data_IF_700617101767
#
_entry.id   IF_700617101767
#
_cell.length_a   1.000
_cell.length_b   1.000
_cell.length_c   1.000
_cell.angle_alpha   90.00
_cell.angle_beta   90.00
_cell.angle_gamma   90.00
#
_symmetry.space_group_name_H-M   'P 1'
#
loop_
_entity.id
_entity.type
_entity.pdbx_description
1 polymer ?
#
# COMPACT_ATOMS: atom_id res chain seq x y z
N UNK A 1 19.09 -21.31 16.15
CA UNK A 1 19.82 -21.81 15.01
C UNK A 1 19.87 -21.18 13.93
N UNK A 2 21.06 -21.01 13.63
CA UNK A 2 21.69 -20.24 12.27
C UNK A 2 21.57 -20.93 10.86
N UNK A 3 20.78 -20.54 9.54
CA UNK A 3 20.75 -21.09 8.55
C UNK A 3 19.07 -21.82 8.57
N UNK A 4 18.04 -21.57 9.30
CA UNK A 4 16.97 -21.74 8.97
C UNK A 4 16.18 -21.44 8.09
N UNK A 5 15.87 -21.89 6.87
CA UNK A 5 15.21 -21.54 5.89
C UNK A 5 13.70 -22.04 5.73
N UNK A 6 12.24 -21.24 5.26
CA UNK A 6 11.34 -21.66 4.98
C UNK A 6 11.40 -21.20 3.52
N UNK A 7 10.37 -22.65 2.72
CA UNK A 7 10.34 -21.66 0.86
C UNK A 7 8.83 -22.22 0.77
N UNK A 8 8.07 -21.36 -0.12
CA UNK A 8 6.84 -21.25 -0.42
C UNK A 8 7.22 -22.57 -1.28
N UNK A 9 5.81 -23.09 -1.87
CA UNK A 9 5.41 -24.24 -2.70
C UNK A 9 5.92 -23.55 -4.28
N UNK A 10 6.50 -22.35 -4.43
CA UNK A 10 7.17 -21.84 -5.86
C UNK A 10 8.55 -21.38 -5.59
N UNK A 11 8.76 -21.73 -4.45
CA UNK A 11 10.64 -21.81 -4.51
C UNK A 11 10.65 -20.88 -3.81
N UNK A 12 9.83 -19.83 -3.29
CA UNK A 12 10.51 -18.33 -3.39
C UNK A 12 10.89 -18.42 -1.46
N UNK A 13 11.64 -18.37 -1.14
CA UNK A 13 12.13 -17.47 0.44
C UNK A 13 11.19 -16.80 1.32
N UNK A 14 10.58 -17.90 2.54
CA UNK A 14 9.80 -17.14 3.38
C UNK A 14 10.02 -16.77 4.67
N UNK A 15 11.03 -17.23 4.71
CA UNK A 15 11.68 -17.07 6.56
C UNK A 15 13.02 -17.59 6.34
N UNK A 16 13.84 -16.72 6.92
CA UNK A 16 15.12 -16.33 6.74
C UNK A 16 15.54 -16.33 8.21
N UNK A 17 16.53 -17.43 9.08
CA UNK A 17 16.97 -17.17 10.54
C UNK A 17 18.00 -15.80 10.55
N UNK A 18 18.21 -15.52 9.28
CA UNK A 18 18.89 -14.02 9.23
C UNK A 18 18.02 -12.81 8.75
N UNK A 19 17.34 -12.44 8.57
CA UNK A 19 16.20 -11.67 8.33
C UNK A 19 14.73 -11.85 9.07
N UNK A 20 14.42 -10.18 9.91
CA UNK A 20 13.29 -10.59 10.36
C UNK A 20 12.18 -10.13 9.35
N UNK A 21 11.34 -11.05 9.18
CA UNK A 21 9.89 -10.61 8.72
C UNK A 21 9.34 -9.52 9.18
N UNK A 22 8.57 -9.00 8.33
CA UNK A 22 7.75 -7.30 8.47
C UNK A 22 6.31 -8.05 9.55
N UNK A 23 5.93 -8.09 10.39
CA UNK A 23 4.34 -7.81 11.05
C UNK A 23 4.00 -6.73 11.19
N UNK A 24 2.32 -7.02 11.44
CA UNK A 24 1.76 -6.01 11.26
C UNK A 24 1.71 -5.32 13.44
N UNK A 25 1.55 -4.33 12.79
CA UNK A 25 1.49 -3.51 14.69
C UNK A 25 0.48 -2.73 14.88
N UNK A 26 -0.35 -2.71 14.16
CA UNK A 26 -1.41 -2.36 14.48
C UNK A 26 -2.22 -1.73 13.04
N UNK A 27 -4.16 -1.92 13.24
CA UNK A 27 -4.74 -1.51 12.77
C UNK A 27 -5.23 -0.17 12.87
N UNK A 28 -5.10 0.82 11.53
CA UNK A 28 -5.78 2.45 12.06
C UNK A 28 -6.88 2.57 10.74
N UNK A 29 -7.87 3.14 11.86
CA UNK A 29 -9.49 3.84 11.22
C UNK A 29 -8.65 5.08 10.77
N UNK A 30 -9.14 5.35 9.70
CA UNK A 30 -8.97 6.47 8.30
C UNK A 30 -9.44 7.85 9.50
N UNK A 31 -10.09 7.92 10.36
CA UNK A 31 -10.46 9.06 11.29
C UNK A 31 -10.94 10.31 10.30
N UNK A 32 -10.68 11.40 10.87
CA UNK A 32 -11.54 12.79 10.00
C UNK A 32 -10.44 13.24 9.49
N UNK A 33 -10.39 13.84 8.06
CA UNK A 33 -9.55 14.07 7.01
C UNK A 33 -10.04 15.97 7.24
N UNK A 34 -8.61 16.07 6.79
CA UNK A 34 -8.22 17.61 6.61
C UNK A 34 -8.65 18.29 6.03
N UNK A 35 -8.97 19.29 4.91
CA UNK A 35 -8.41 20.54 4.11
C UNK A 35 -9.24 20.20 3.14
N UNK A 36 -10.35 18.65 2.86
CA UNK A 36 -10.99 18.15 1.95
C UNK A 36 -11.57 18.86 1.04
N UNK A 37 -10.78 18.65 -0.31
CA UNK A 37 -11.35 19.69 -1.34
C UNK A 37 -10.10 20.70 -1.80
N UNK A 38 -9.26 20.77 -0.91
CA UNK A 38 -8.13 22.21 -1.23
C UNK A 38 -7.42 21.82 -2.23
N UNK A 39 -7.49 20.60 -2.95
CA UNK A 39 -6.20 20.43 -3.80
C UNK A 39 -7.28 19.89 -5.27
N UNK A 40 -7.01 20.69 -6.22
CA UNK A 40 -8.21 19.65 -7.06
C UNK A 40 -7.70 19.13 -8.24
N UNK A 41 -7.62 17.92 -7.96
CA UNK A 41 -6.83 16.73 -8.83
C UNK A 41 -7.83 15.95 -9.86
N UNK A 42 -7.34 16.59 -11.08
CA UNK A 42 -8.21 15.94 -12.29
C UNK A 42 -7.53 14.33 -12.35
N UNK A 43 -8.91 13.73 -12.95
CA UNK A 43 -8.77 12.51 -13.11
C UNK A 43 -9.85 11.49 -13.88
N UNK A 44 -10.13 10.70 -13.94
CA UNK A 44 -11.12 9.78 -14.59
C UNK A 44 -11.92 9.64 -13.82
N UNK A 45 -11.50 9.63 -12.17
CA UNK A 45 -12.40 9.41 -11.08
C UNK A 45 -13.38 10.04 -10.27
N UNK A 46 -12.89 11.42 -10.39
CA UNK A 46 -13.11 12.87 -9.99
C UNK A 46 -12.16 13.92 -10.36
N UNK A 47 -12.68 15.29 -9.61
CA UNK A 47 -11.79 16.49 -9.51
C UNK A 47 -10.84 16.32 -8.24
N UNK A 48 -10.61 15.84 -7.32
CA UNK A 48 -10.33 16.12 -6.19
C UNK A 48 -10.95 16.67 -5.02
N UNK A 49 -12.08 17.37 -5.45
CA UNK A 49 -13.17 17.77 -4.14
C UNK A 49 -13.30 16.63 -3.22
N UNK A 50 -13.09 16.20 -3.18
CA UNK A 50 -13.65 14.74 -1.98
C UNK A 50 -12.20 14.60 -1.48
N UNK A 51 -11.21 14.39 -1.92
CA UNK A 51 -10.18 13.96 -1.30
C UNK A 51 -9.58 15.13 -0.34
N UNK A 52 -9.05 14.67 0.95
CA UNK A 52 -8.26 15.51 2.28
C UNK A 52 -7.51 14.20 2.71
N UNK A 53 -6.39 15.11 3.53
CA UNK A 53 -5.77 14.63 4.48
C UNK A 53 -5.83 14.48 5.90
N UNK A 54 -4.95 13.13 5.91
CA UNK A 54 -4.89 12.38 7.45
C UNK A 54 -4.40 13.25 8.09
N UNK A 55 -4.96 13.13 9.72
CA UNK A 55 -4.23 13.81 10.39
C UNK A 55 -2.80 13.79 10.48
N UNK A 56 -2.06 14.88 10.97
CA UNK A 56 -0.54 15.10 10.76
C UNK A 56 -0.17 13.68 11.45
N UNK A 57 1.10 13.56 11.51
CA UNK A 57 2.03 12.24 11.98
C UNK A 57 0.42 11.00 11.83
N UNK A 58 -0.10 10.78 10.87
CA UNK A 58 -1.36 9.91 10.77
C UNK A 58 -0.30 7.89 10.89
N UNK A 59 0.71 8.45 9.72
CA UNK A 59 1.76 7.52 9.76
C UNK A 59 2.70 7.01 10.32
N UNK A 60 3.71 6.12 10.74
CA UNK A 60 5.16 5.82 11.37
C UNK A 60 6.14 6.48 10.19
N UNK A 61 7.56 6.98 10.53
CA UNK A 61 8.54 6.96 9.98
C UNK A 61 9.06 6.00 9.20
N UNK A 62 8.60 4.52 9.52
CA UNK A 62 9.69 3.52 9.01
C UNK A 62 8.14 2.32 8.98
N UNK A 63 8.66 1.35 8.49
CA UNK A 63 7.71 0.17 8.00
C UNK A 63 6.58 0.55 6.89
N UNK A 64 5.79 -0.94 6.61
CA UNK A 64 4.78 -0.68 5.23
C UNK A 64 3.60 -0.52 5.50
N UNK A 65 2.95 0.59 4.58
CA UNK A 65 1.71 0.93 5.22
C UNK A 65 0.73 0.54 3.96
N UNK A 66 0.07 -0.21 4.32
CA UNK A 66 -0.97 -1.09 3.69
C UNK A 66 -2.47 -0.28 4.13
N UNK A 67 -3.48 -0.02 3.20
CA UNK A 67 -4.76 0.40 2.69
C UNK A 67 -5.97 -0.46 2.20
N UNK A 68 -7.06 -0.84 2.81
CA UNK A 68 -7.78 -1.90 2.04
C UNK A 68 -9.22 -0.52 2.06
N UNK A 69 -9.11 -0.26 0.90
CA UNK A 69 -10.26 0.39 0.19
C UNK A 69 -11.69 -0.52 0.20
N UNK A 70 -12.46 0.07 0.92
CA UNK A 70 -13.57 -0.93 1.35
C UNK A 70 -14.79 -0.47 0.44
N UNK A 71 -15.07 0.84 0.28
CA UNK A 71 -16.18 1.60 -0.27
C UNK A 71 -16.29 1.61 -2.06
N UNK A 72 -17.34 0.99 -2.20
CA UNK A 72 -17.56 1.27 -4.16
C UNK A 72 -17.49 2.72 -4.44
N UNK A 73 -16.98 2.89 -5.63
CA UNK A 73 -16.93 4.23 -6.04
C UNK A 73 -16.08 4.92 -5.33
N UNK A 74 -15.66 4.54 -4.66
CA UNK A 74 -14.38 5.63 -3.52
C UNK A 74 -12.70 5.44 -4.06
N UNK A 75 -12.35 6.83 -4.16
CA UNK A 75 -10.85 6.82 -4.75
C UNK A 75 -10.07 7.39 -3.63
N UNK A 76 -8.66 7.09 -3.79
CA UNK A 76 -7.43 7.43 -2.79
C UNK A 76 -6.36 8.00 -3.93
N UNK A 77 -5.25 9.09 -3.44
CA UNK A 77 -3.95 9.34 -4.10
C UNK A 77 -3.40 9.35 -2.97
N UNK A 78 -3.04 7.93 -2.71
CA UNK A 78 -2.02 7.15 -1.62
C UNK A 78 -0.97 8.08 -1.59
N UNK A 79 0.27 8.21 -2.50
CA UNK A 79 1.35 8.34 -2.68
C UNK A 79 1.54 10.01 -2.04
N UNK A 80 0.24 10.81 -2.12
CA UNK A 80 0.19 12.24 -1.19
C UNK A 80 -0.45 12.50 0.04
N UNK A 81 -0.98 11.07 0.46
CA UNK A 81 -1.44 10.83 1.82
C UNK A 81 -2.87 11.61 1.68
N UNK A 82 -3.60 11.75 0.17
CA UNK A 82 -4.88 12.17 0.34
C UNK A 82 -5.94 10.87 0.23
N UNK A 83 -7.29 10.57 0.70
CA UNK A 83 -8.08 9.98 0.61
C UNK A 83 -9.45 10.46 0.58
N UNK A 84 -10.76 9.37 0.37
CA UNK A 84 -11.85 10.00 0.30
C UNK A 84 -11.97 9.79 1.98
N UNK A 85 -13.32 10.62 2.58
CA UNK A 85 -13.62 10.04 3.92
C UNK A 85 -14.73 8.66 3.90
N UNK A 86 -14.16 7.92 5.09
CA UNK A 86 -14.87 7.04 5.38
C UNK A 86 -14.90 5.66 3.69
N UNK A 87 -13.87 5.68 3.01
CA UNK A 87 -13.31 4.85 1.84
C UNK A 87 -12.72 3.71 2.45
N UNK A 88 -12.40 3.63 3.91
CA UNK A 88 -11.42 2.65 3.85
C UNK A 88 -10.52 2.40 5.23
N UNK A 89 -9.58 1.47 5.95
CA UNK A 89 -8.91 1.56 6.89
C UNK A 89 -7.51 0.93 6.35
N UNK A 90 -6.76 1.50 7.74
CA UNK A 90 -4.79 0.62 6.71
C UNK A 90 -4.68 -0.09 8.31
N UNK A 91 -3.93 -0.45 7.57
CA UNK A 91 -2.62 -1.22 8.39
C UNK A 91 -1.10 -1.26 8.41
N UNK A 92 -0.66 -0.90 9.83
CA UNK A 92 0.64 -0.62 9.82
C UNK A 92 1.35 -1.70 10.01
N UNK A 93 2.74 -2.33 9.20
CA UNK A 93 3.52 -3.31 9.49
C UNK A 93 4.93 -3.44 9.71
N UNK A 94 5.55 -3.42 10.22
CA UNK A 94 6.97 -3.28 10.67
C UNK A 94 7.83 -4.37 11.03
N UNK A 95 8.91 -4.19 10.58
CA UNK A 95 10.18 -5.34 11.31
C UNK A 95 10.65 -5.01 12.44
N UNK A 96 10.56 -4.37 13.21
CA UNK A 96 11.02 -3.97 14.37
C UNK A 96 10.00 -4.34 15.67
N UNK A 97 8.74 -4.81 15.23
CA UNK A 97 7.90 -4.77 16.26
C UNK A 97 8.07 -6.92 16.80
N UNK A 98 8.36 -5.77 18.22
CA UNK A 98 8.60 -7.36 19.08
C UNK A 98 7.58 -8.26 18.95
N UNK A 99 8.12 -9.70 18.33
CA UNK A 99 8.00 -10.84 18.27
C UNK A 99 7.07 -11.47 19.73
N UNK A 100 6.07 -12.12 19.31
CA UNK A 100 5.72 -13.36 20.33
C UNK A 100 5.88 -14.74 20.61
N UNK A 101 6.75 -14.94 21.45
CA UNK A 101 6.98 -16.47 21.19
C UNK A 101 6.01 -17.93 20.97
N UNK A 102 6.43 -18.64 20.78
CA UNK A 102 4.75 -19.41 20.97
C UNK A 102 5.51 -20.98 20.52
N UNK A 103 4.43 -21.74 19.57
CA UNK A 103 4.99 -23.04 20.12
C UNK A 103 5.91 -23.62 18.88
N UNK A 104 6.14 -22.80 17.47
CA UNK A 104 7.19 -22.44 16.57
C UNK A 104 7.68 -21.40 16.30
N UNK A 105 8.94 -21.48 16.82
CA UNK A 105 10.02 -20.03 17.11
C UNK A 105 11.43 -20.22 16.30
N UNK A 106 12.00 -19.06 15.39
CA UNK A 106 12.63 -19.37 14.53
C UNK A 106 13.83 -18.30 15.21
N UNK A 107 15.05 -18.47 15.86
CA UNK A 107 15.87 -17.98 16.82
C UNK A 107 17.30 -17.57 15.96
N UNK A 108 17.92 -16.37 15.53
CA UNK A 108 19.12 -16.29 14.68
C UNK A 108 20.30 -16.54 15.68
N UNK A 109 21.26 -16.54 14.94
CA UNK A 109 22.81 -16.96 15.68
C UNK A 109 23.00 -16.33 17.23
N UNK A 110 22.31 -15.16 17.04
CA UNK A 110 22.22 -14.10 18.54
C UNK A 110 21.49 -14.42 19.29
N UNK A 111 20.69 -15.34 19.33
CA UNK A 111 19.61 -15.97 20.09
C UNK A 111 18.42 -14.97 19.93
N UNK A 112 18.35 -14.28 19.30
CA UNK A 112 17.48 -13.46 19.16
C UNK A 112 16.19 -14.08 18.39
N UNK A 113 14.91 -13.65 18.51
CA UNK A 113 14.00 -14.26 17.87
C UNK A 113 13.45 -13.72 16.80
N UNK A 114 13.47 -13.95 15.51
CA UNK A 114 13.17 -13.70 13.96
C UNK A 114 11.98 -14.26 13.40
N UNK A 115 11.60 -15.06 13.81
CA UNK A 115 10.03 -15.42 13.47
C UNK A 115 9.28 -16.52 14.64
N UNK A 116 7.92 -16.34 14.87
CA UNK A 116 7.25 -17.06 15.29
C UNK A 116 5.71 -17.75 14.80
N UNK A 117 5.35 -18.69 14.77
CA UNK A 117 3.86 -19.18 14.48
C UNK A 117 2.96 -17.95 15.04
N UNK A 118 3.07 -17.96 16.46
CA UNK A 118 2.12 -16.89 17.64
C UNK A 118 1.92 -15.91 16.35
N UNK A 119 3.59 -14.87 16.09
CA UNK A 119 3.06 -13.95 15.43
C UNK A 119 3.00 -14.00 13.87
N UNK A 120 3.21 -15.36 13.06
CA UNK A 120 2.93 -15.35 11.42
C UNK A 120 1.49 -14.72 11.23
N UNK A 121 0.26 -14.91 12.21
CA UNK A 121 -0.91 -14.28 12.33
C UNK A 121 -1.28 -12.90 11.81
N UNK A 122 -0.06 -12.35 12.33
CA UNK A 122 0.30 -10.64 12.38
C UNK A 122 0.91 -10.27 11.24
N UNK A 123 1.15 -10.80 10.19
CA UNK A 123 2.04 -10.62 8.99
C UNK A 123 1.56 -10.75 7.89
N UNK A 124 2.13 -9.81 6.88
CA UNK A 124 0.90 -9.68 5.60
C UNK A 124 1.51 -10.68 4.76
N UNK A 125 0.41 -11.51 4.52
CA UNK A 125 0.62 -12.49 3.16
C UNK A 125 0.87 -12.36 1.56
N UNK A 126 1.45 -11.92 1.22
CA UNK A 126 1.11 -11.54 -0.47
C UNK A 126 0.51 -12.33 -1.18
N UNK A 127 -0.96 -12.09 -1.74
CA UNK A 127 -1.64 -13.12 -2.48
C UNK A 127 -1.31 -12.94 -4.04
N UNK A 128 -0.72 -11.47 -4.51
CA UNK A 128 -0.69 -10.95 -5.97
C UNK A 128 -0.70 -9.61 -6.24
N UNK A 129 -0.56 -9.02 -6.80
CA UNK A 129 -0.01 -7.65 -7.36
C UNK A 129 -0.91 -6.88 -8.30
N UNK A 130 -1.33 -5.51 -7.92
CA UNK A 130 -1.66 -4.92 -9.00
C UNK A 130 -0.74 -4.26 -10.06
N UNK A 131 -0.87 -5.29 -11.15
CA UNK A 131 0.21 -4.88 -12.19
C UNK A 131 -0.38 -4.13 -13.37
N UNK A 132 0.22 -3.13 -13.51
CA UNK A 132 0.23 -2.35 -15.25
C UNK A 132 1.84 -3.11 -15.72
N UNK A 133 1.01 -3.37 -16.96
CA UNK A 133 1.89 -3.79 -18.00
C UNK A 133 3.05 -2.86 -18.52
N UNK A 134 3.93 -2.83 -19.02
CA UNK A 134 4.93 -1.91 -19.71
C UNK A 134 4.31 -1.42 -21.07
N UNK A 135 3.54 -2.11 -21.39
CA UNK A 135 3.06 -1.26 -22.95
C UNK A 135 1.82 -0.51 -22.33
N UNK A 136 1.45 -0.21 -21.25
CA UNK A 136 -0.17 0.51 -20.84
C UNK A 136 0.90 1.49 -20.32
N UNK A 137 0.24 2.99 -21.03
CA UNK A 137 0.52 4.17 -20.50
C UNK A 137 -0.99 4.47 -19.57
N UNK A 138 -0.54 4.85 -18.13
CA UNK A 138 -1.26 5.49 -16.58
C UNK A 138 -1.93 6.25 -17.02
N UNK A 139 -1.56 7.04 -17.76
CA UNK A 139 -2.09 8.80 -17.79
C UNK A 139 -3.39 8.20 -18.14
N UNK A 140 -3.50 7.13 -19.03
CA UNK A 140 -5.31 6.96 -18.99
C UNK A 140 -5.65 5.40 -18.20
N UNK A 141 -6.97 5.66 -17.37
CA UNK A 141 -7.52 4.78 -16.51
C UNK A 141 -6.80 3.52 -16.67
N UNK A 142 -6.83 2.50 -16.12
CA UNK A 142 -6.62 1.18 -16.45
C UNK A 142 -7.68 0.15 -15.23
N UNK A 143 -8.59 -0.78 -15.76
CA UNK A 143 -9.16 -1.68 -14.70
C UNK A 143 -8.51 -2.74 -14.50
N UNK A 144 -7.93 -3.08 -13.49
CA UNK A 144 -7.65 -4.52 -12.69
C UNK A 144 -8.31 -5.58 -12.12
N UNK A 145 -8.19 -6.48 -11.96
CA UNK A 145 -8.89 -7.42 -11.02
C UNK A 145 -7.81 -7.94 -10.12
N UNK A 146 -8.14 -8.36 -9.17
CA UNK A 146 -7.89 -9.08 -7.88
C UNK A 146 -8.13 -10.75 -7.66
N UNK A 147 -7.63 -11.78 -7.73
CA UNK A 147 -7.69 -12.74 -7.51
C UNK A 147 -8.94 -13.77 -5.82
N UNK A 148 -8.95 -12.31 -5.62
CA UNK A 148 -9.59 -12.26 -3.84
C UNK A 148 -10.02 -11.08 -3.32
N UNK A 149 -10.79 -11.15 -2.79
CA UNK A 149 -11.42 -10.13 -2.51
C UNK A 149 -10.93 -8.88 -0.86
N UNK A 150 -11.39 -7.64 -1.34
CA UNK A 150 -11.05 -6.76 -0.11
C UNK A 150 -9.45 -6.80 0.19
N UNK A 151 -8.33 -6.86 -0.72
CA UNK A 151 -7.33 -7.12 -0.85
C UNK A 151 -6.60 -5.51 -0.02
N UNK A 152 -5.54 -5.71 0.96
CA UNK A 152 -4.59 -4.44 1.65
C UNK A 152 -3.88 -4.60 0.22
N UNK A 153 -3.74 -3.37 -0.30
CA UNK A 153 -3.16 -2.47 -1.01
C UNK A 153 -1.77 -1.63 -0.52
N UNK A 154 -0.45 -2.58 -0.77
CA UNK A 154 0.90 -1.72 -0.07
C UNK A 154 1.07 -0.15 -0.64
N UNK A 155 0.45 0.66 -0.37
CA UNK A 155 0.35 2.09 -0.38
C UNK A 155 1.84 2.84 -0.23
N UNK A 156 2.56 2.18 0.52
CA UNK A 156 4.32 2.44 0.33
C UNK A 156 4.85 2.31 -1.19
N UNK A 157 4.27 1.63 -1.82
CA UNK A 157 5.11 1.26 -3.00
C UNK A 157 3.79 2.45 -4.39
N UNK A 158 3.21 3.50 -3.76
CA UNK A 158 2.27 4.16 -4.42
C UNK A 158 3.23 5.42 -4.52
N UNK A 159 3.67 5.59 -6.06
CA UNK A 159 4.14 7.38 -5.89
C UNK A 159 3.32 7.93 -5.75
N UNK A 160 3.51 9.54 -5.33
CA UNK A 160 2.39 10.36 -5.48
C UNK A 160 3.40 11.90 -4.72
N UNK A 161 3.14 12.51 -5.04
CA UNK A 161 3.32 14.13 -4.64
C UNK A 161 2.57 14.90 -4.92
N UNK A 162 2.87 16.17 -4.00
CA UNK A 162 1.98 17.67 -4.45
C UNK A 162 2.86 18.54 -4.11
N UNK A 163 2.94 19.67 -4.98
CA UNK A 163 3.89 20.66 -4.67
C UNK A 163 3.12 22.41 -5.15
N UNK A 164 3.33 23.12 -3.96
CA UNK A 164 2.32 24.47 -4.30
C UNK A 164 3.57 25.28 -4.02
N UNK A 165 3.32 26.66 -4.69
CA UNK A 165 3.80 27.89 -4.20
C UNK A 165 3.22 29.20 -3.79
N UNK A 166 2.20 28.84 -4.21
CA UNK A 166 0.76 29.62 -3.47
C UNK A 166 -0.35 30.05 -4.63
N UNK A 167 0.05 29.97 -5.70
CA UNK A 167 -0.26 30.25 -6.90
C UNK A 167 -0.71 29.49 -8.06
N UNK A 168 0.51 28.45 -8.47
CA UNK A 168 0.35 27.50 -8.87
C UNK A 168 0.64 25.98 -8.13
N UNK A 169 -0.15 25.16 -8.52
CA UNK A 169 -0.16 23.75 -7.70
C UNK A 169 0.83 22.94 -8.83
N UNK A 170 1.37 21.78 -8.46
CA UNK A 170 1.60 20.87 -9.34
C UNK A 170 1.65 19.69 -8.30
N UNK A 171 1.22 18.28 -9.42
CA UNK A 171 0.73 17.07 -8.86
C UNK A 171 1.63 16.19 -10.09
N UNK A 172 1.68 15.00 -8.74
CA UNK A 172 1.79 13.53 -10.16
C UNK A 172 1.93 12.41 -9.07
N UNK A 173 1.45 11.21 -9.80
CA UNK A 173 1.11 10.27 -9.21
C UNK A 173 -0.06 9.18 -9.52
N UNK A 174 -0.02 8.24 -8.31
CA UNK A 174 -0.84 7.39 -9.09
C UNK A 174 -2.46 7.08 -7.76
N UNK A 175 -3.51 7.45 -8.40
CA UNK A 175 -4.97 7.30 -7.82
C UNK A 175 -5.41 5.99 -8.12
N UNK A 176 -5.66 5.27 -7.02
CA UNK A 176 -6.30 4.23 -7.00
C UNK A 176 -8.01 4.29 -6.36
N UNK A 177 -9.28 3.54 -7.56
CA UNK A 177 -10.64 3.70 -7.42
C UNK A 177 -11.25 2.18 -6.96
N UNK A 178 -11.90 2.02 -6.21
CA UNK A 178 -12.48 1.23 -6.04
C UNK A 178 -13.89 0.55 -6.95
N UNK A 179 -13.57 -0.42 -7.67
CA UNK A 179 -14.83 -0.70 -8.08
C UNK A 179 -15.50 -1.38 -7.68
N UNK A 180 -15.35 -2.85 -7.51
CA UNK A 180 -15.90 -3.88 -6.78
C UNK A 180 -14.98 -4.32 -5.45
N UNK A 181 -15.31 -5.17 -4.70
CA UNK A 181 -14.19 -6.11 -4.09
C UNK A 181 -13.03 -6.68 -4.49
N UNK A 182 -12.98 -6.75 -5.48
CA UNK A 182 -12.38 -8.12 -6.69
C UNK A 182 -11.78 -6.65 -7.65
N UNK A 183 -12.35 -5.71 -8.09
CA UNK A 183 -12.09 -4.68 -9.34
C UNK A 183 -11.50 -3.00 -8.96
N UNK A 184 -10.14 -2.97 -9.20
CA UNK A 184 -10.03 -1.39 -8.98
C UNK A 184 -9.48 -0.51 -10.26
N UNK A 185 -9.40 0.53 -10.29
CA UNK A 185 -9.29 1.26 -11.76
C UNK A 185 -7.97 2.39 -10.90
N UNK A 186 -7.00 1.98 -11.75
CA UNK A 186 -5.58 2.94 -11.19
C UNK A 186 -5.57 3.95 -12.73
N UNK A 187 -5.08 5.38 -12.27
CA UNK A 187 -4.50 6.34 -13.15
C UNK A 187 -3.54 6.98 -12.31
N UNK A 188 -2.44 7.13 -13.29
CA UNK A 188 -1.70 8.34 -13.20
C UNK A 188 -1.75 9.73 -13.50
N UNK A 189 -2.11 10.34 -12.97
CA UNK A 189 -2.23 11.81 -12.97
C UNK A 189 -0.80 12.93 -13.03
N UNK A 190 -0.65 13.90 -13.62
CA UNK A 190 -0.04 14.94 -13.67
C UNK A 190 -0.51 16.36 -13.84
N UNK A 191 0.22 17.35 -13.36
CA UNK A 191 0.18 18.35 -13.70
C UNK A 191 1.59 19.24 -12.85
N UNK A 192 1.77 20.16 -14.19
CA UNK A 192 3.49 20.67 -14.10
C UNK A 192 4.36 20.32 -13.19
N UNK A 193 4.23 18.56 -13.86
CA UNK A 193 5.14 17.46 -13.37
C UNK A 193 5.26 16.42 -14.13
N UNK A 194 6.31 15.65 -14.17
CA UNK A 194 6.48 14.60 -15.28
C UNK A 194 5.30 13.60 -15.62
N UNK A 195 5.03 13.58 -16.58
CA UNK A 195 3.98 12.35 -17.08
C UNK A 195 4.37 10.99 -16.56
N UNK A 196 3.67 10.27 -16.37
CA UNK A 196 3.94 8.31 -16.18
C UNK A 196 5.07 8.11 -16.69
N UNK A 197 5.25 8.35 -18.37
CA UNK A 197 6.17 7.76 -19.21
C UNK A 197 7.05 7.98 -18.53
N UNK A 198 7.58 9.66 -18.50
CA UNK A 198 9.26 10.36 -18.10
C UNK A 198 9.15 10.25 -17.00
N UNK A 199 8.45 9.22 -15.57
CA UNK A 199 8.88 9.19 -14.24
C UNK A 199 9.15 7.37 -14.00
N UNK A 200 8.77 6.51 -14.68
CA UNK A 200 8.34 5.00 -14.66
C UNK A 200 9.06 4.71 -15.61
N UNK A 201 9.24 5.20 -17.14
CA UNK A 201 9.73 4.68 -18.32
C UNK A 201 8.81 3.35 -19.04
N UNK A 202 9.52 2.86 -19.68
CA UNK A 202 8.86 1.74 -20.27
C UNK A 202 8.70 0.61 -20.00
N UNK A 203 8.77 0.74 -18.11
CA UNK A 203 9.01 -0.48 -17.12
C UNK A 203 7.71 0.11 -16.40
N UNK A 204 6.68 -1.58 -16.87
CA UNK A 204 5.57 -1.65 -16.30
C UNK A 204 5.73 -1.61 -14.27
N UNK A 205 4.98 -1.26 -13.43
CA UNK A 205 5.07 -1.20 -12.44
C UNK A 205 3.89 -2.55 -11.84
N UNK A 206 4.29 -2.77 -10.17
CA UNK A 206 3.53 -3.48 -9.64
C UNK A 206 3.46 -3.05 -8.01
N UNK A 207 2.09 -2.84 -7.60
CA UNK A 207 1.75 -2.74 -6.43
C UNK A 207 1.08 -4.21 -5.60
N UNK A 208 1.80 -4.56 -4.15
CA UNK A 208 2.11 -5.88 -3.74
C UNK A 208 0.50 -6.01 -2.58
N UNK A 209 -0.21 -6.88 -3.04
CA UNK A 209 -1.78 -7.03 -2.15
C UNK A 209 -1.21 -8.04 -1.48
N UNK A 210 -1.88 -7.81 -0.39
CA UNK A 210 -2.07 -8.69 1.21
C UNK A 210 -3.68 -9.04 1.45
N UNK A 211 -3.24 -10.17 2.29
CA UNK A 211 -4.33 -10.56 2.96
C UNK A 211 -3.65 -10.86 4.27
N UNK A 212 -4.12 -10.18 5.44
CA UNK A 212 -3.89 -10.49 6.75
C UNK A 212 -4.76 -11.29 7.26
N UNK A 213 -4.20 -12.35 8.48
CA UNK A 213 -4.65 -13.19 9.14
C UNK A 213 -6.01 -12.42 10.21
N UNK A 214 -7.32 -12.91 10.09
CA UNK A 214 -8.40 -12.23 11.09
C UNK A 214 -8.97 -10.73 10.48
N UNK A 215 -8.26 -10.33 9.24
CA UNK A 215 -8.68 -8.91 8.60
C UNK A 215 -9.77 -8.74 7.47
#
# INVERSE_FOLDING_TARGET
MSGFQVYNSAGALTIDSDNKSVVMSSVKAMGTLSDTGYYLINSAFGNGSTLGYLPLNFFPNTGLRWFQLQTNGKYCFPGSAMFEAGSGRFMLSSNTTALTSGYLDVYNSAGTLIWSAASAGTMPRIQGFLTVPSSHDLGTALTLTTSFADPWICISQCPGNISDDGGTVGYSGILIKRNSSTSFSLQYVNKNQKTYRQAMGNSGFQIALASFTGY
#
